data_IF_844837770331
#
_entry.id   IF_844837770331
#
_cell.length_a   1.000
_cell.length_b   1.000
_cell.length_c   1.000
_cell.angle_alpha   90.00
_cell.angle_beta   90.00
_cell.angle_gamma   90.00
#
_symmetry.space_group_name_H-M   'P 1'
#
loop_
_entity.id
_entity.type
_entity.pdbx_description
1 polymer ?
#
# COMPACT_ATOMS: atom_id res chain seq x y z
N UNK A 1 -22.36 -18.10 -52.77
CA UNK A 1 -22.43 -17.30 -51.62
C UNK A 1 -21.83 -17.67 -50.17
N UNK A 2 -21.49 -19.13 -50.05
CA UNK A 2 -21.01 -19.65 -49.11
C UNK A 2 -19.94 -19.40 -48.57
N UNK A 3 -18.88 -18.88 -49.12
CA UNK A 3 -17.44 -18.77 -48.42
C UNK A 3 -17.31 -17.43 -47.73
N UNK A 4 -18.30 -16.48 -47.97
CA UNK A 4 -18.03 -15.00 -47.28
C UNK A 4 -19.02 -15.31 -45.56
N UNK A 5 -19.63 -15.88 -45.53
CA UNK A 5 -19.84 -16.33 -44.07
C UNK A 5 -18.88 -17.04 -42.92
N UNK A 6 -18.11 -17.83 -43.83
CA UNK A 6 -17.08 -18.60 -42.90
C UNK A 6 -15.69 -17.73 -42.53
N UNK A 7 -15.59 -16.39 -43.44
CA UNK A 7 -14.92 -15.57 -42.79
C UNK A 7 -15.33 -14.43 -41.77
N UNK A 8 -16.69 -14.09 -42.16
CA UNK A 8 -16.93 -13.79 -40.90
C UNK A 8 -17.05 -14.38 -39.54
N UNK A 9 -17.21 -15.46 -39.67
CA UNK A 9 -17.50 -16.19 -38.17
C UNK A 9 -15.88 -16.92 -37.69
N UNK A 10 -15.13 -17.13 -38.68
CA UNK A 10 -13.46 -16.75 -38.10
C UNK A 10 -12.89 -15.57 -37.49
N UNK A 11 -13.48 -14.56 -38.25
CA UNK A 11 -13.30 -12.81 -37.94
C UNK A 11 -13.77 -12.69 -36.29
N UNK A 12 -14.91 -13.29 -36.46
CA UNK A 12 -15.89 -13.09 -35.20
C UNK A 12 -14.74 -13.97 -33.93
N UNK A 13 -14.60 -15.03 -34.13
CA UNK A 13 -13.97 -16.09 -33.15
C UNK A 13 -12.55 -15.21 -32.86
N UNK A 14 -11.66 -14.84 -33.87
CA UNK A 14 -10.46 -13.69 -33.12
C UNK A 14 -10.95 -12.70 -32.87
N UNK A 15 -11.96 -11.81 -33.17
CA UNK A 15 -12.19 -10.95 -32.21
C UNK A 15 -12.62 -11.06 -30.68
N UNK A 16 -13.34 -12.41 -30.69
CA UNK A 16 -13.80 -13.25 -29.27
C UNK A 16 -12.87 -13.35 -28.20
N UNK A 17 -11.65 -13.84 -29.25
CA UNK A 17 -10.14 -14.70 -28.10
C UNK A 17 -9.50 -13.12 -27.97
N UNK A 18 -8.67 -11.96 -28.70
CA UNK A 18 -8.69 -11.43 -28.71
C UNK A 18 -9.26 -10.29 -27.57
N UNK A 19 -10.66 -10.41 -27.15
CA UNK A 19 -11.26 -9.70 -25.89
C UNK A 19 -10.70 -10.70 -24.47
N UNK A 20 -10.79 -11.49 -24.87
CA UNK A 20 -10.48 -11.87 -23.61
C UNK A 20 -8.86 -12.07 -23.08
N UNK A 21 -8.07 -11.86 -23.38
CA UNK A 21 -6.57 -12.26 -23.50
C UNK A 21 -6.33 -10.61 -21.88
N UNK A 22 -6.75 -10.13 -21.68
CA UNK A 22 -6.35 -9.10 -21.06
C UNK A 22 -7.66 -8.39 -19.83
N UNK A 23 -8.30 -9.14 -18.87
CA UNK A 23 -8.66 -8.90 -17.76
C UNK A 23 -7.83 -8.02 -16.65
N UNK A 24 -8.02 -6.41 -16.55
CA UNK A 24 -7.19 -5.71 -15.40
C UNK A 24 -8.11 -5.08 -14.77
N UNK A 25 -8.44 -6.28 -13.87
CA UNK A 25 -9.71 -5.94 -13.18
C UNK A 25 -9.50 -4.86 -12.16
N UNK A 26 -10.26 -3.63 -11.63
CA UNK A 26 -9.97 -2.59 -10.76
C UNK A 26 -11.17 -2.03 -9.67
N UNK A 27 -11.80 -3.87 -9.12
CA UNK A 27 -12.74 -3.75 -8.15
C UNK A 27 -12.37 -3.59 -6.79
N UNK A 28 -11.28 -3.71 -6.12
CA UNK A 28 -9.95 -3.54 -5.70
C UNK A 28 -9.53 -1.90 -5.11
N UNK A 29 -9.82 -1.25 -6.33
CA UNK A 29 -8.88 -0.21 -6.16
C UNK A 29 -7.12 -0.28 -6.77
N UNK A 30 -7.80 -1.23 -7.70
CA UNK A 30 -6.30 -1.66 -8.73
C UNK A 30 -6.13 -0.20 -9.72
N UNK A 31 -5.09 -0.23 -9.94
CA UNK A 31 -4.66 1.11 -10.96
C UNK A 31 -3.66 0.53 -12.03
N UNK A 32 -3.91 0.80 -13.29
CA UNK A 32 -3.04 0.78 -14.58
C UNK A 32 -2.43 1.76 -15.12
N UNK A 33 -1.87 2.99 -14.90
CA UNK A 33 -1.96 3.64 -15.31
C UNK A 33 -0.40 3.90 -15.30
N UNK A 34 0.38 3.54 -14.71
CA UNK A 34 1.85 3.61 -14.38
C UNK A 34 3.17 2.69 -15.15
N UNK A 35 1.91 1.83 -16.00
CA UNK A 35 2.95 0.79 -16.77
C UNK A 35 3.31 0.22 -15.96
N UNK A 36 3.97 -1.03 -16.66
CA UNK A 36 4.68 -2.48 -16.18
C UNK A 36 5.84 -1.70 -15.45
N UNK A 37 5.86 -2.89 -14.32
CA UNK A 37 6.99 -2.21 -13.06
C UNK A 37 7.77 -3.75 -13.62
N UNK A 38 9.30 -3.58 -14.03
CA UNK A 38 10.35 -4.80 -14.42
C UNK A 38 11.15 -5.07 -12.73
N UNK A 39 11.27 -3.84 -11.99
CA UNK A 39 11.53 -4.45 -10.60
C UNK A 39 10.96 -3.97 -9.61
N UNK A 40 11.26 -5.34 -8.36
CA UNK A 40 10.56 -4.55 -7.46
C UNK A 40 10.28 -3.36 -6.80
N UNK A 41 11.62 -2.61 -6.82
CA UNK A 41 11.54 -0.77 -6.62
C UNK A 41 12.13 -0.40 -7.98
N UNK A 42 11.77 0.91 -8.23
CA UNK A 42 11.74 1.03 -9.38
C UNK A 42 11.61 2.82 -8.81
N UNK A 43 13.07 3.84 -9.26
CA UNK A 43 13.22 4.83 -8.77
C UNK A 43 11.85 5.34 -10.09
N UNK A 44 11.26 6.71 -9.14
CA UNK A 44 10.44 7.90 -10.23
C UNK A 44 10.72 9.02 -9.84
N UNK A 45 10.91 9.58 -10.87
CA UNK A 45 11.27 11.36 -10.85
C UNK A 45 9.83 11.88 -10.50
N UNK A 46 8.91 11.45 -10.23
CA UNK A 46 7.53 11.93 -9.56
C UNK A 46 6.85 10.86 -8.70
N UNK A 47 6.09 10.53 -7.97
CA UNK A 47 5.40 10.16 -7.43
C UNK A 47 3.74 10.10 -8.12
N UNK A 48 3.29 9.30 -9.05
CA UNK A 48 1.83 9.67 -9.12
C UNK A 48 1.02 9.50 -8.28
N UNK A 49 0.78 10.46 -7.60
CA UNK A 49 0.01 11.22 -6.21
C UNK A 49 -0.67 12.18 -6.11
N UNK A 50 -1.91 12.59 -5.95
CA UNK A 50 -2.53 13.82 -5.63
C UNK A 50 -2.39 14.18 -4.50
N UNK A 51 -2.30 15.50 -4.66
CA UNK A 51 -2.30 16.51 -2.94
C UNK A 51 -1.51 15.99 -2.63
N UNK A 52 -1.20 16.27 -1.14
CA UNK A 52 -0.48 16.13 0.04
C UNK A 52 -0.95 15.13 0.74
N UNK A 53 -0.57 14.68 1.72
CA UNK A 53 -0.04 13.66 2.75
C UNK A 53 -1.22 14.29 4.20
N UNK A 54 -2.52 13.59 4.38
CA UNK A 54 -3.18 14.36 5.44
C UNK A 54 -2.79 14.05 6.53
N UNK A 55 -2.17 13.19 7.27
CA UNK A 55 -1.91 12.65 8.55
C UNK A 55 -0.38 13.16 8.63
N UNK A 56 0.09 14.05 8.63
CA UNK A 56 1.45 14.73 9.11
C UNK A 56 1.68 15.26 10.77
N UNK A 57 0.35 15.30 11.32
CA UNK A 57 0.45 15.14 12.97
C UNK A 57 0.50 13.54 13.20
N UNK A 58 -0.21 13.00 12.76
CA UNK A 58 0.17 11.64 12.89
C UNK A 58 1.64 10.68 12.79
N UNK A 59 2.41 11.32 11.33
CA UNK A 59 3.78 11.08 11.24
C UNK A 59 4.39 11.43 12.68
N UNK A 60 4.49 12.81 12.58
CA UNK A 60 5.12 13.14 13.70
C UNK A 60 5.45 12.29 15.16
N UNK A 61 3.69 12.22 15.26
CA UNK A 61 3.76 11.30 16.75
C UNK A 61 4.17 9.94 16.86
N UNK A 62 4.00 9.19 15.73
CA UNK A 62 4.75 7.79 15.42
C UNK A 62 6.36 7.81 15.40
N UNK A 63 7.24 8.79 14.81
CA UNK A 63 8.19 9.71 15.18
C UNK A 63 8.71 9.79 16.74
N UNK A 64 7.98 10.18 17.42
CA UNK A 64 8.23 10.59 19.15
C UNK A 64 7.89 8.90 19.55
N UNK A 65 6.95 8.35 19.66
CA UNK A 65 6.97 6.70 19.65
C UNK A 65 8.04 5.81 19.26
N UNK A 66 8.99 6.04 18.27
CA UNK A 66 10.26 5.60 17.63
C UNK A 66 11.17 5.79 18.48
N UNK A 67 11.28 6.96 18.55
CA UNK A 67 12.45 7.94 19.55
C UNK A 67 12.48 7.64 20.51
N UNK A 68 11.27 7.28 21.60
CA UNK A 68 11.48 6.91 22.62
C UNK A 68 11.21 5.31 22.85
N UNK A 69 10.83 4.85 22.00
CA UNK A 69 10.84 2.81 22.52
C UNK A 69 11.92 2.21 21.97
N UNK A 70 12.48 3.12 20.85
CA UNK A 70 13.31 2.00 20.11
C UNK A 70 14.44 3.43 19.20
N UNK A 71 15.41 4.33 20.14
CA UNK A 71 16.30 5.60 19.98
C UNK A 71 17.50 4.40 18.97
N UNK A 72 17.76 3.50 18.91
CA UNK A 72 18.89 3.15 18.21
C UNK A 72 18.20 3.23 16.61
N UNK A 73 16.63 3.10 16.41
CA UNK A 73 16.38 2.62 14.97
C UNK A 73 15.79 4.48 14.87
N UNK A 74 15.62 5.22 15.76
CA UNK A 74 15.11 6.84 15.52
C UNK A 74 16.81 7.21 14.61
N UNK A 75 18.10 7.08 15.31
CA UNK A 75 19.05 7.59 15.21
C UNK A 75 19.47 7.40 13.79
N UNK A 76 19.27 6.13 13.08
CA UNK A 76 19.79 5.16 12.29
C UNK A 76 18.86 5.77 11.06
N UNK A 77 17.67 6.46 11.40
CA UNK A 77 16.85 6.76 10.02
C UNK A 77 16.24 8.53 10.59
N UNK A 78 16.92 9.05 11.12
CA UNK A 78 16.54 10.64 11.66
C UNK A 78 16.87 11.54 10.05
N UNK A 79 18.09 11.32 9.14
CA UNK A 79 17.86 12.07 8.22
C UNK A 79 16.90 12.31 7.47
N UNK A 80 16.10 10.84 7.21
CA UNK A 80 15.07 10.79 6.80
C UNK A 80 13.85 11.09 7.02
N UNK A 81 13.50 10.92 8.01
CA UNK A 81 12.57 11.23 9.21
C UNK A 81 12.55 12.82 8.97
N UNK A 82 13.36 13.47 9.39
CA UNK A 82 14.01 14.80 8.93
C UNK A 82 13.72 15.64 7.87
N UNK A 83 14.05 15.44 6.80
CA UNK A 83 13.82 15.14 5.02
C UNK A 83 12.22 15.43 4.92
N UNK A 84 11.41 14.23 5.78
CA UNK A 84 10.19 14.03 5.48
C UNK A 84 9.24 14.92 6.30
N UNK A 85 9.78 15.35 7.53
CA UNK A 85 9.06 16.50 8.00
C UNK A 85 9.19 17.65 7.76
N UNK A 86 10.43 18.21 6.73
CA UNK A 86 10.30 19.38 6.56
C UNK A 86 9.51 19.40 4.97
N UNK A 87 9.77 18.46 4.01
CA UNK A 87 8.83 18.21 2.49
C UNK A 87 7.48 18.52 3.21
N UNK A 88 7.28 18.26 4.21
CA UNK A 88 5.79 18.45 4.62
C UNK A 88 5.71 19.51 4.73
N UNK A 89 6.49 20.62 6.39
CA UNK A 89 6.23 21.40 6.36
C UNK A 89 6.43 22.65 5.47
N UNK A 90 6.96 22.13 3.93
CA UNK A 90 6.86 23.17 2.96
C UNK A 90 5.08 23.08 1.89
N UNK A 91 4.70 22.09 2.59
CA UNK A 91 3.60 21.88 1.50
C UNK A 91 3.22 20.78 0.66
N UNK A 92 4.40 19.52 1.40
CA UNK A 92 4.19 18.21 0.70
C UNK A 92 4.22 18.13 -0.49
N UNK A 93 4.59 18.93 -1.54
CA UNK A 93 4.47 18.57 -3.00
C UNK A 93 5.40 17.59 -3.51
N UNK A 94 4.58 16.12 -4.20
CA UNK A 94 5.75 15.65 -4.74
C UNK A 94 6.42 15.56 -5.81
N UNK A 95 5.83 16.82 -6.01
CA UNK A 95 7.21 17.13 -7.61
C UNK A 95 8.26 18.06 -6.43
N UNK A 96 8.54 17.91 -5.52
CA UNK A 96 10.33 18.63 -5.04
C UNK A 96 10.33 17.91 -4.07
N UNK A 97 10.11 16.59 -3.51
CA UNK A 97 11.00 15.40 -3.45
C UNK A 97 12.75 15.40 -3.33
N UNK A 98 13.21 15.57 -4.57
CA UNK A 98 14.25 15.65 -4.65
C UNK A 98 14.75 17.16 -4.18
N UNK A 99 14.02 18.47 -4.01
CA UNK A 99 14.94 19.29 -2.76
C UNK A 99 15.08 19.25 -1.40
N UNK A 100 14.45 18.10 -0.93
CA UNK A 100 14.64 17.35 0.23
C UNK A 100 15.39 16.64 0.40
N UNK A 101 16.20 16.10 -0.99
CA UNK A 101 16.64 14.73 -0.45
C UNK A 101 16.09 13.66 -0.85
N UNK A 102 14.54 13.90 -0.80
CA UNK A 102 13.94 12.23 -1.17
C UNK A 102 13.83 11.94 -2.21
N UNK A 103 14.31 11.26 -1.97
CA UNK A 103 13.45 9.74 -3.81
C UNK A 103 12.52 9.13 -3.63
N UNK A 104 11.90 8.69 -4.54
CA UNK A 104 10.24 7.79 -4.17
C UNK A 104 11.06 6.39 -4.96
N UNK A 105 11.28 5.62 -4.73
CA UNK A 105 11.11 4.14 -4.89
C UNK A 105 9.56 3.93 -5.29
N UNK A 106 8.81 3.34 -6.40
CA UNK A 106 7.69 3.07 -6.40
C UNK A 106 7.70 1.64 -6.59
N UNK A 107 7.34 0.37 -5.72
CA UNK A 107 6.37 -0.61 -5.71
C UNK A 107 6.17 -1.53 -6.79
N UNK A 108 6.10 -2.70 -6.88
CA UNK A 108 5.77 -3.25 -8.22
C UNK A 108 4.51 -3.44 -8.13
N UNK A 109 4.22 -3.82 -7.01
CA UNK A 109 2.97 -4.08 -6.40
C UNK A 109 2.84 -6.28 -6.48
N UNK A 110 1.24 -6.30 -6.05
CA UNK A 110 1.19 -8.51 -6.67
C UNK A 110 1.22 -8.56 -8.06
N UNK A 111 0.75 -7.63 -9.13
CA UNK A 111 0.76 -8.15 -10.39
C UNK A 111 1.57 -7.21 -11.40
N UNK A 112 2.80 -6.48 -10.96
CA UNK A 112 3.81 -5.82 -11.41
C UNK A 112 3.28 -4.33 -11.79
N UNK A 113 1.85 -3.85 -11.28
CA UNK A 113 1.45 -2.66 -12.07
C UNK A 113 1.49 -1.44 -11.13
N UNK A 114 2.12 -1.72 -10.09
CA UNK A 114 2.09 -0.76 -8.97
C UNK A 114 1.24 -0.94 -8.00
N UNK A 115 0.22 -2.21 -7.82
CA UNK A 115 -0.90 -2.16 -6.91
C UNK A 115 -0.22 -3.24 -6.20
N UNK A 116 0.27 -2.76 -4.66
CA UNK A 116 0.45 -2.66 -3.67
C UNK A 116 -0.90 -3.10 -2.90
N UNK A 117 -0.57 -4.65 -2.05
CA UNK A 117 -1.67 -5.13 -1.47
C UNK A 117 -1.83 -4.47 -0.30
N UNK A 118 -3.12 -3.94 0.30
CA UNK A 118 -3.21 -3.31 1.66
C UNK A 118 -4.28 -4.04 2.37
N UNK A 119 -3.85 -4.60 4.06
CA UNK A 119 -4.76 -5.37 4.39
C UNK A 119 -4.82 -4.14 6.04
N UNK A 120 -5.84 -4.48 7.09
CA UNK A 120 -6.03 -4.15 7.67
C UNK A 120 -5.65 -4.87 9.31
N UNK A 121 -5.26 -4.32 10.40
CA UNK A 121 -5.15 -4.92 11.91
C UNK A 121 -5.46 -3.79 12.48
N UNK A 122 -5.90 -4.03 13.80
CA UNK A 122 -6.53 -3.12 15.00
C UNK A 122 -6.49 -3.87 16.58
N UNK A 123 -6.21 -3.35 16.98
CA UNK A 123 -6.48 -3.62 18.81
C UNK A 123 -7.75 -3.59 18.96
N UNK A 124 -8.42 -4.93 19.23
CA UNK A 124 -9.90 -4.43 19.65
C UNK A 124 -9.89 -4.43 21.21
N UNK A 125 -10.86 -3.23 21.36
CA UNK A 125 -11.09 -3.12 23.03
C UNK A 125 -11.83 -4.81 23.41
N UNK A 126 -11.64 -5.04 24.32
CA UNK A 126 -12.49 -6.26 24.81
C UNK A 126 -13.28 -5.96 26.18
N UNK A 127 -14.69 -6.12 26.49
CA UNK A 127 -14.97 -5.70 27.39
C UNK A 127 -15.34 -7.15 28.00
N UNK A 128 -13.98 -6.70 29.24
CA UNK A 128 -13.90 -7.97 30.38
C UNK A 128 -14.48 -7.58 31.28
N UNK A 129 -15.72 -8.27 31.72
CA UNK A 129 -15.61 -8.15 33.55
C UNK A 129 -14.69 -9.54 34.32
N UNK A 130 -14.89 -8.64 35.74
CA UNK A 130 -13.90 -9.52 36.73
C UNK A 130 -14.56 -10.60 37.03
N UNK A 131 -16.16 -10.79 37.00
CA UNK A 131 -16.97 -11.75 37.34
C UNK A 131 -17.88 -12.08 36.77
N UNK A 132 -18.16 -13.21 37.09
CA UNK A 132 -19.32 -13.87 35.52
C UNK A 132 -20.28 -12.97 35.61
N UNK A 133 -20.55 -12.42 34.60
CA UNK A 133 -21.96 -11.24 34.32
C UNK A 133 -23.36 -11.78 33.08
N UNK A 134 -23.49 -13.16 33.20
CA UNK A 134 -24.70 -13.76 32.53
C UNK A 134 -24.09 -14.54 30.85
N UNK A 135 -23.02 -13.59 30.45
CA UNK A 135 -22.22 -14.41 29.27
C UNK A 135 -21.03 -14.80 30.07
N UNK A 136 -20.46 -16.08 29.36
CA UNK A 136 -19.69 -17.22 29.47
C UNK A 136 -18.13 -16.11 29.14
N UNK A 137 -17.34 -16.01 30.53
CA UNK A 137 -15.87 -14.92 30.02
C UNK A 137 -15.64 -16.33 29.34
N UNK A 138 -14.71 -16.00 28.04
CA UNK A 138 -13.95 -16.83 27.66
C UNK A 138 -11.95 -16.08 28.08
N UNK A 139 -11.47 -17.78 29.05
CA UNK A 139 -10.65 -16.94 29.58
C UNK A 139 -9.21 -16.63 28.95
N UNK A 140 -8.90 -15.82 29.39
CA UNK A 140 -7.14 -15.15 28.47
C UNK A 140 -5.91 -16.17 28.87
N UNK A 141 -5.41 -16.76 28.32
CA UNK A 141 -4.64 -18.04 28.45
C UNK A 141 -2.79 -17.49 28.36
N UNK A 142 -2.14 -17.57 29.22
CA UNK A 142 -0.99 -16.83 29.24
C UNK A 142 -0.31 -17.96 28.90
N UNK A 143 0.74 -17.82 28.37
CA UNK A 143 2.09 -18.29 27.64
C UNK A 143 1.92 -19.23 29.08
N UNK A 144 2.54 -20.56 29.00
CA UNK A 144 2.69 -21.24 30.11
C UNK A 144 4.52 -22.12 29.92
N UNK A 145 5.17 -21.73 30.76
CA UNK A 145 6.96 -21.86 30.39
C UNK A 145 7.28 -23.38 30.44
N UNK A 146 7.18 -24.31 29.12
CA UNK A 146 8.35 -25.49 28.94
C UNK A 146 9.34 -25.31 30.06
N UNK A 147 9.47 -26.17 31.08
CA UNK A 147 10.44 -26.00 32.18
C UNK A 147 10.95 -27.78 31.77
#
# INVERSE_FOLDING_TARGET
>A
MKGRWGKYLLGGLVVAVLAGCSSKPTDRGQQYKDGHLDQSLELVNRPNARGAPINGQDYSNQLMEIKYASPSLFNRNNSTYQAVQNWMAAGADTRQLNQFGLSAYQMEGVDSYGNVQFTGYYTPGAAGALYPTGRIPLPAVQHASQR
#
